data_IF_038967613608
#
_entry.id   IF_038967613608
#
_cell.length_a   1.000
_cell.length_b   1.000
_cell.length_c   1.000
_cell.angle_alpha   90.00
_cell.angle_beta   90.00
_cell.angle_gamma   90.00
#
_symmetry.space_group_name_H-M   'P 1'
#
loop_
_entity.id
_entity.type
_entity.pdbx_description
1 polymer ?
#
# COMPACT_ATOMS: atom_id res chain seq x y z
N UNK A 1 -21.45 -55.75 -38.85
CA UNK A 1 -21.39 -54.69 -37.91
C UNK A 1 -20.34 -53.99 -37.82
N UNK A 2 -20.10 -52.61 -38.21
CA UNK A 2 -19.60 -51.76 -37.70
C UNK A 2 -19.43 -51.00 -36.45
N UNK A 3 -18.05 -51.50 -35.61
CA UNK A 3 -17.99 -50.60 -34.70
C UNK A 3 -17.99 -49.05 -34.99
N UNK A 4 -18.04 -47.97 -34.90
CA UNK A 4 -17.17 -46.49 -34.90
C UNK A 4 -16.40 -46.32 -33.68
N UNK A 5 -15.33 -46.09 -33.31
CA UNK A 5 -15.03 -45.41 -32.05
C UNK A 5 -14.97 -43.99 -32.37
N UNK A 6 -15.58 -43.27 -31.37
CA UNK A 6 -15.19 -41.95 -31.17
C UNK A 6 -14.38 -41.72 -30.24
N UNK A 7 -13.53 -41.02 -30.73
CA UNK A 7 -11.82 -40.44 -29.65
C UNK A 7 -12.52 -39.33 -29.49
N UNK A 8 -12.92 -39.69 -27.83
CA UNK A 8 -12.68 -37.82 -27.15
C UNK A 8 -11.71 -37.58 -27.26
N UNK A 9 -11.21 -36.31 -27.57
CA UNK A 9 -10.11 -35.73 -27.31
C UNK A 9 -10.19 -34.16 -26.51
N UNK A 10 -9.85 -35.02 -25.18
CA UNK A 10 -9.99 -33.93 -24.30
C UNK A 10 -9.20 -32.59 -24.22
N UNK A 11 -9.01 -31.76 -24.54
CA UNK A 11 -8.47 -30.44 -24.75
C UNK A 11 -7.88 -29.81 -23.41
N UNK A 12 -7.28 -30.67 -22.79
CA UNK A 12 -6.76 -29.71 -21.45
C UNK A 12 -6.29 -28.19 -22.05
N UNK A 13 -7.00 -27.42 -21.50
CA UNK A 13 -7.09 -25.99 -21.60
C UNK A 13 -6.42 -25.90 -20.26
N UNK A 14 -4.76 -25.33 -20.95
CA UNK A 14 -3.61 -25.13 -19.96
C UNK A 14 -4.18 -23.39 -19.27
N UNK A 15 -4.87 -23.21 -18.14
CA UNK A 15 -5.39 -21.90 -16.93
C UNK A 15 -3.62 -21.94 -16.83
N UNK A 16 -3.07 -20.88 -17.63
CA UNK A 16 -1.99 -20.49 -16.83
C UNK A 16 -2.50 -19.84 -15.59
N UNK A 17 -1.90 -20.23 -14.60
CA UNK A 17 -1.77 -19.82 -13.30
C UNK A 17 -1.17 -19.36 -13.04
N UNK A 18 -1.43 -17.88 -13.23
CA UNK A 18 -0.95 -16.62 -12.92
C UNK A 18 0.22 -16.63 -11.46
N UNK A 19 1.22 -16.20 -11.05
CA UNK A 19 2.50 -16.72 -10.17
C UNK A 19 1.58 -15.70 -8.82
N UNK A 20 1.26 -16.58 -8.00
CA UNK A 20 1.04 -15.49 -6.75
C UNK A 20 1.39 -14.64 -6.21
N UNK A 21 1.55 -13.56 -5.68
CA UNK A 21 2.56 -13.01 -4.67
C UNK A 21 2.66 -13.28 -3.67
N UNK A 22 3.58 -13.69 -3.04
CA UNK A 22 4.11 -14.55 -1.94
C UNK A 22 3.71 -13.43 -0.58
N UNK A 23 2.99 -13.54 0.20
CA UNK A 23 3.37 -12.84 1.37
C UNK A 23 4.51 -12.18 1.94
N UNK A 24 5.06 -10.75 2.27
CA UNK A 24 6.52 -10.86 2.75
C UNK A 24 6.93 -11.69 3.98
N UNK A 25 8.31 -11.59 4.35
CA UNK A 25 8.82 -13.08 5.29
C UNK A 25 9.85 -11.87 6.40
N UNK A 26 9.95 -12.63 7.04
CA UNK A 26 11.07 -11.81 8.19
C UNK A 26 12.22 -12.12 7.15
N UNK A 27 13.25 -11.06 7.93
CA UNK A 27 14.06 -9.99 7.02
C UNK A 27 14.10 -9.66 5.76
N UNK A 28 12.95 -9.36 5.16
CA UNK A 28 12.86 -8.82 3.74
C UNK A 28 13.13 -7.68 3.86
N UNK A 29 13.75 -7.12 2.37
CA UNK A 29 13.71 -5.77 2.08
C UNK A 29 13.19 -5.22 1.09
N UNK A 30 12.07 -5.08 1.23
CA UNK A 30 10.91 -4.82 0.15
C UNK A 30 11.21 -3.08 -0.61
N UNK A 31 11.41 -3.28 -1.76
CA UNK A 31 11.64 -1.92 -2.33
C UNK A 31 10.16 -1.45 -4.01
N UNK A 32 9.52 -0.58 -3.53
CA UNK A 32 8.82 -0.33 -4.36
C UNK A 32 9.08 0.95 -5.32
N UNK A 33 9.06 0.30 -6.21
CA UNK A 33 9.95 1.33 -7.17
C UNK A 33 8.60 1.76 -8.25
N UNK A 34 9.01 3.22 -8.74
CA UNK A 34 7.91 3.70 -9.59
C UNK A 34 8.01 5.13 -9.46
N UNK A 35 6.83 6.23 -10.04
CA UNK A 35 7.20 7.87 -10.13
C UNK A 35 6.50 8.35 -8.76
N UNK A 36 5.95 9.61 -9.30
CA UNK A 36 5.42 10.30 -8.32
C UNK A 36 4.09 9.75 -7.24
N UNK A 37 3.61 8.53 -7.61
CA UNK A 37 2.45 8.19 -6.84
C UNK A 37 2.82 6.99 -6.09
N UNK A 38 4.33 6.36 -6.05
CA UNK A 38 5.10 6.05 -5.30
C UNK A 38 5.46 6.99 -4.65
N UNK A 39 6.43 7.81 -4.79
CA UNK A 39 7.16 8.66 -4.10
C UNK A 39 6.42 9.44 -2.98
N UNK A 40 5.00 10.18 -3.19
CA UNK A 40 4.40 9.74 -2.15
C UNK A 40 3.72 9.04 -1.41
N UNK A 41 4.27 7.65 -1.33
CA UNK A 41 4.50 6.39 0.12
C UNK A 41 3.15 6.49 0.61
N UNK A 42 2.34 6.79 0.44
CA UNK A 42 0.74 6.61 1.45
C UNK A 42 0.63 5.15 0.97
N UNK A 43 0.64 4.87 0.03
CA UNK A 43 0.21 3.07 -0.67
C UNK A 43 1.33 2.02 0.10
N UNK A 44 2.69 2.70 0.06
CA UNK A 44 3.92 1.34 0.54
C UNK A 44 3.69 1.77 1.97
N UNK A 45 3.49 2.99 2.34
CA UNK A 45 3.09 2.97 4.16
C UNK A 45 2.22 1.98 4.75
N UNK A 46 1.00 2.27 4.19
CA UNK A 46 -0.23 1.13 4.02
C UNK A 46 -0.07 -0.13 4.08
N UNK A 47 0.86 -0.61 2.74
CA UNK A 47 1.74 -1.96 2.99
C UNK A 47 2.22 -1.84 4.41
N UNK A 48 2.95 -1.66 4.93
CA UNK A 48 4.28 -1.68 5.68
C UNK A 48 3.51 -1.55 7.46
N UNK A 49 2.31 -0.63 7.38
CA UNK A 49 1.73 -0.28 8.45
C UNK A 49 0.74 -2.27 8.21
N UNK A 50 0.21 -2.67 7.82
CA UNK A 50 -0.57 -3.62 7.84
C UNK A 50 0.33 -4.83 8.12
N UNK A 51 1.79 -5.03 7.58
CA UNK A 51 2.70 -5.38 8.33
C UNK A 51 3.14 -5.62 9.55
N UNK A 52 3.37 -4.11 10.10
CA UNK A 52 3.81 -3.78 11.80
C UNK A 52 2.94 -4.18 12.41
N UNK A 53 1.45 -4.11 12.16
CA UNK A 53 0.02 -4.62 13.39
C UNK A 53 -0.02 -5.90 13.04
N UNK A 54 -0.18 -6.86 11.69
CA UNK A 54 -0.67 -8.08 11.78
C UNK A 54 0.83 -9.07 11.96
N UNK A 55 1.54 -8.65 11.43
CA UNK A 55 3.02 -9.73 11.76
C UNK A 55 4.00 -9.44 12.95
N UNK A 56 3.54 -9.24 14.39
CA UNK A 56 4.19 -7.99 14.75
C UNK A 56 5.73 -8.93 15.30
N UNK A 57 5.94 -10.36 14.81
CA UNK A 57 6.85 -11.37 15.15
C UNK A 57 7.72 -11.33 13.65
N UNK A 58 7.03 -10.62 12.57
CA UNK A 58 8.29 -10.57 11.13
C UNK A 58 8.55 -9.13 11.24
N UNK A 59 9.75 -9.07 11.63
CA UNK A 59 10.16 -7.91 11.08
C UNK A 59 10.86 -8.24 9.81
N UNK A 60 10.14 -7.07 9.14
CA UNK A 60 11.09 -6.59 7.58
C UNK A 60 11.41 -4.79 7.49
N UNK A 61 11.59 -4.62 6.26
CA UNK A 61 12.23 -3.22 5.92
C UNK A 61 11.37 -3.08 4.68
N UNK A 62 10.20 -2.02 4.41
CA UNK A 62 9.53 -1.66 3.30
C UNK A 62 10.37 -0.40 3.03
N UNK A 63 10.88 -0.09 1.62
CA UNK A 63 11.27 1.16 1.23
C UNK A 63 10.62 1.93 0.32
N UNK A 64 10.58 2.87 0.23
CA UNK A 64 10.04 3.94 -0.97
C UNK A 64 11.37 4.28 -1.80
N UNK A 65 10.92 3.31 -3.17
CA UNK A 65 11.94 3.68 -4.34
C UNK A 65 11.19 4.41 -5.24
N UNK A 66 10.08 5.40 -5.12
CA UNK A 66 9.30 6.20 -6.25
C UNK A 66 10.24 7.59 -6.49
N UNK A 67 10.55 8.40 -7.66
CA UNK A 67 10.69 9.32 -7.54
C UNK A 67 9.58 10.25 -8.66
N UNK A 68 9.78 11.07 -8.40
CA UNK A 68 8.25 12.25 -8.92
C UNK A 68 9.02 11.97 -10.93
N UNK A 69 7.95 11.61 -11.35
CA UNK A 69 8.18 12.35 -12.88
C UNK A 69 8.74 10.94 -13.81
N UNK A 70 8.85 10.06 -13.19
CA UNK A 70 9.81 8.58 -13.48
C UNK A 70 8.93 7.78 -14.70
N UNK A 71 9.65 7.14 -16.34
CA UNK A 71 9.52 7.06 -16.52
C UNK A 71 9.84 5.60 -16.61
N UNK A 72 9.88 4.84 -17.35
CA UNK A 72 10.83 2.95 -17.22
C UNK A 72 11.85 3.26 -17.67
N UNK A 73 12.34 4.16 -18.50
CA UNK A 73 13.58 4.41 -18.65
C UNK A 73 14.57 5.58 -17.74
N UNK A 74 13.99 6.41 -17.08
CA UNK A 74 14.20 6.96 -15.83
C UNK A 74 14.65 5.90 -14.79
N UNK A 75 13.61 5.09 -14.50
CA UNK A 75 14.23 3.56 -13.43
C UNK A 75 14.91 2.86 -14.11
N UNK A 76 15.17 2.65 -14.95
CA UNK A 76 16.59 1.93 -16.09
C UNK A 76 18.02 2.75 -15.30
N UNK A 77 18.22 3.71 -15.91
CA UNK A 77 19.47 4.93 -15.50
C UNK A 77 19.47 4.98 -13.66
N UNK A 78 18.48 4.98 -13.01
CA UNK A 78 18.94 4.82 -11.31
C UNK A 78 19.09 3.18 -10.89
N UNK A 79 18.99 2.01 -11.94
CA UNK A 79 18.31 0.96 -11.15
C UNK A 79 19.93 0.41 -10.48
N UNK A 80 21.00 0.84 -10.72
CA UNK A 80 22.16 0.01 -10.13
C UNK A 80 22.47 1.37 -8.41
N UNK A 81 22.54 2.53 -9.03
CA UNK A 81 22.95 3.61 -7.66
C UNK A 81 21.77 3.80 -7.33
N UNK A 82 20.74 3.92 -7.39
CA UNK A 82 19.24 3.91 -6.46
C UNK A 82 18.92 2.98 -5.35
N UNK A 83 18.58 1.90 -6.51
CA UNK A 83 16.94 0.80 -6.51
C UNK A 83 18.38 0.12 -6.07
N UNK A 84 19.22 -0.89 -6.55
CA UNK A 84 19.90 -2.14 -6.63
C UNK A 84 20.64 -1.99 -5.34
N UNK A 85 21.58 -0.75 -4.95
CA UNK A 85 22.44 -0.44 -4.16
C UNK A 85 21.87 -0.73 -2.31
N UNK A 86 20.16 -0.47 -2.61
CA UNK A 86 19.84 -0.89 -1.01
C UNK A 86 19.70 -2.46 -0.93
N UNK A 87 20.14 -3.62 -1.75
CA UNK A 87 20.08 -4.93 -1.73
C UNK A 87 18.76 -5.39 -1.03
N UNK A 88 17.82 -5.15 -2.00
CA UNK A 88 16.13 -5.42 -2.51
C UNK A 88 16.03 -7.03 -1.84
N UNK A 89 15.42 -7.81 -1.09
CA UNK A 89 15.07 -9.18 -1.60
C UNK A 89 13.58 -9.47 -2.37
N UNK A 90 12.58 -8.28 -2.18
CA UNK A 90 11.89 -8.34 -3.26
C UNK A 90 12.01 -6.83 -3.96
N UNK A 91 11.73 -6.96 -4.93
CA UNK A 91 11.26 -5.74 -5.85
C UNK A 91 9.75 -5.53 -6.70
N UNK A 92 9.13 -4.66 -6.23
CA UNK A 92 7.92 -4.05 -6.86
C UNK A 92 7.65 -2.93 -7.69
N UNK A 93 7.81 -3.29 -9.32
CA UNK A 93 8.46 -2.37 -10.10
C UNK A 93 6.47 -1.90 -10.19
N UNK A 94 6.54 -0.34 -10.67
CA UNK A 94 5.32 0.49 -11.35
C UNK A 94 5.89 1.15 -12.38
N UNK A 95 5.23 1.47 -13.87
CA UNK A 95 5.58 2.65 -14.39
C UNK A 95 4.42 2.79 -15.11
N UNK A 96 4.21 3.89 -16.58
CA UNK A 96 3.20 3.65 -17.41
C UNK A 96 2.74 5.41 -17.18
N UNK A 97 2.30 5.73 -16.33
CA UNK A 97 1.58 7.14 -15.70
C UNK A 97 2.38 8.30 -16.95
N UNK A 98 3.66 8.10 -16.94
CA UNK A 98 4.00 9.74 -17.58
C UNK A 98 4.71 9.20 -18.54
N UNK A 99 4.56 7.14 -19.08
CA UNK A 99 5.39 6.97 -19.89
C UNK A 99 4.49 7.39 -21.23
N UNK A 100 3.36 7.25 -20.94
CA UNK A 100 2.58 7.41 -22.07
C UNK A 100 2.27 9.34 -22.33
N UNK A 101 2.70 9.86 -21.71
CA UNK A 101 2.18 11.59 -22.13
C UNK A 101 1.34 12.13 -21.21
N UNK A 102 0.95 13.52 -21.79
CA UNK A 102 0.11 14.53 -21.37
C UNK A 102 -0.67 15.12 -22.48
N UNK A 103 0.30 16.10 -22.53
CA UNK A 103 -0.30 17.01 -23.39
C UNK A 103 -0.35 17.09 -25.29
N UNK A 104 0.34 15.54 -25.30
CA UNK A 104 0.75 15.12 -26.38
C UNK A 104 -0.86 14.72 -26.90
N UNK A 105 -1.91 14.78 -26.09
CA UNK A 105 -3.04 13.82 -26.68
C UNK A 105 -3.73 15.18 -26.94
N UNK A 106 -3.27 16.16 -26.83
CA UNK A 106 -4.65 17.35 -27.47
C UNK A 106 -3.83 17.64 -28.54
N UNK A 107 -2.86 16.91 -29.26
CA UNK A 107 -2.41 17.48 -30.70
C UNK A 107 -2.87 16.79 -31.65
N UNK A 108 -3.06 16.92 -32.70
CA UNK A 108 -3.24 16.06 -34.43
C UNK A 108 -2.81 15.04 -34.45
N UNK A 109 -1.36 14.29 -33.82
CA UNK A 109 -0.55 13.20 -34.05
C UNK A 109 -0.99 12.63 -32.32
N UNK A 110 -1.96 12.78 -31.68
CA UNK A 110 -1.78 12.58 -30.59
C UNK A 110 -1.37 10.50 -30.37
N UNK A 111 -2.52 9.67 -31.53
CA UNK A 111 -2.40 8.03 -31.87
C UNK A 111 -0.98 7.53 -32.18
N UNK A 112 -0.05 8.59 -33.00
CA UNK A 112 0.75 8.60 -33.15
C UNK A 112 1.65 8.72 -32.46
N UNK A 113 1.74 9.44 -31.21
CA UNK A 113 2.92 9.73 -30.42
C UNK A 113 2.55 9.30 -29.04
N UNK A 114 1.41 8.39 -28.57
CA UNK A 114 1.04 7.60 -27.91
C UNK A 114 1.61 6.36 -28.20
N UNK A 115 1.46 5.78 -30.08
CA UNK A 115 2.30 4.64 -29.91
C UNK A 115 4.09 4.84 -29.51
N UNK A 116 4.55 5.52 -29.94
CA UNK A 116 5.96 5.90 -30.11
C UNK A 116 6.66 6.05 -29.07
N UNK A 117 5.65 6.66 -28.00
CA UNK A 117 5.90 6.53 -26.52
C UNK A 117 5.49 4.96 -25.88
N UNK A 118 4.84 4.46 -26.11
CA UNK A 118 4.27 3.14 -25.24
C UNK A 118 5.72 2.29 -25.73
N UNK A 119 6.18 2.25 -27.40
CA UNK A 119 7.20 1.22 -28.05
C UNK A 119 8.21 1.79 -26.95
N UNK A 120 8.90 3.00 -26.81
CA UNK A 120 9.88 3.09 -26.14
C UNK A 120 9.76 3.44 -24.57
N UNK A 121 8.65 3.06 -23.93
CA UNK A 121 8.38 2.46 -22.60
C UNK A 121 8.67 0.87 -22.46
N UNK A 122 8.24 0.15 -23.26
CA UNK A 122 8.42 -1.59 -23.56
C UNK A 122 9.92 -1.71 -24.26
N UNK A 123 10.59 -0.97 -24.79
CA UNK A 123 12.64 -1.07 -24.74
C UNK A 123 12.77 -0.34 -23.47
N UNK A 124 12.74 0.34 -22.89
CA UNK A 124 13.21 0.80 -21.97
C UNK A 124 12.51 -0.34 -20.61
N UNK A 125 11.80 -0.61 -20.81
CA UNK A 125 11.50 -2.17 -19.51
C UNK A 125 12.11 -3.33 -19.99
N UNK A 126 11.96 -3.58 -21.38
CA UNK A 126 12.89 -4.43 -21.82
C UNK A 126 14.51 -4.70 -21.25
N UNK A 127 15.04 -3.48 -21.07
CA UNK A 127 16.73 -2.89 -20.36
C UNK A 127 16.63 -3.25 -19.12
N UNK A 128 15.10 -2.86 -18.13
CA UNK A 128 15.39 -3.37 -16.71
C UNK A 128 15.02 -4.81 -16.57
N UNK A 129 14.39 -5.79 -17.08
CA UNK A 129 13.97 -7.44 -17.53
C UNK A 129 15.17 -8.06 -17.61
N UNK A 130 15.86 -7.37 -18.81
CA UNK A 130 17.11 -8.35 -18.73
C UNK A 130 18.45 -7.90 -17.39
N UNK A 131 18.28 -6.88 -17.12
CA UNK A 131 19.14 -6.25 -15.96
C UNK A 131 18.97 -7.75 -14.69
N UNK A 132 17.54 -7.26 -14.54
CA UNK A 132 16.85 -8.35 -13.12
C UNK A 132 16.71 -9.25 -13.76
N UNK A 133 17.15 -10.27 -14.68
CA UNK A 133 17.11 -11.49 -14.92
C UNK A 133 18.52 -11.89 -14.60
N UNK A 134 19.67 -11.07 -14.70
CA UNK A 134 20.85 -11.75 -14.13
C UNK A 134 21.39 -11.48 -12.60
N UNK A 135 20.01 -11.08 -12.19
CA UNK A 135 20.03 -10.82 -10.40
C UNK A 135 19.04 -11.89 -9.87
N UNK A 136 19.79 -13.04 -9.16
CA UNK A 136 19.47 -14.39 -8.65
C UNK A 136 19.05 -13.61 -7.48
N UNK A 137 18.19 -14.21 -6.45
CA UNK A 137 17.48 -14.20 -5.16
C UNK A 137 17.01 -12.90 -4.77
N UNK A 138 16.27 -12.23 -6.07
CA UNK A 138 15.47 -11.34 -6.30
C UNK A 138 14.37 -11.46 -6.39
N UNK A 139 12.85 -11.38 -5.40
CA UNK A 139 11.65 -11.60 -5.89
C UNK A 139 11.23 -10.63 -7.06
N UNK A 140 10.96 -10.48 -8.22
CA UNK A 140 10.29 -9.68 -8.91
C UNK A 140 9.06 -9.64 -8.62
N UNK A 141 8.29 -8.50 -8.47
CA UNK A 141 6.68 -8.63 -8.88
C UNK A 141 6.44 -7.16 -10.02
N UNK A 142 5.84 -7.51 -10.96
CA UNK A 142 5.00 -6.25 -11.71
C UNK A 142 3.93 -5.66 -11.28
N UNK A 143 3.69 -4.61 -11.01
CA UNK A 143 2.38 -3.95 -10.80
C UNK A 143 2.33 -2.79 -12.24
N UNK A 144 0.69 -2.78 -12.02
CA UNK A 144 0.32 -2.12 -12.68
C UNK A 144 0.00 -0.43 -12.37
N UNK A 145 0.40 0.49 -12.96
CA UNK A 145 -0.11 2.04 -12.66
C UNK A 145 -1.27 2.02 -12.28
N UNK A 146 -2.33 2.74 -11.15
CA UNK A 146 -3.46 3.45 -11.21
C UNK A 146 -4.05 4.04 -12.59
N UNK A 147 -4.76 4.01 -13.03
CA UNK A 147 -5.58 4.33 -14.03
C UNK A 147 -5.57 6.18 -13.95
N UNK A 148 -4.98 6.50 -15.38
CA UNK A 148 -5.56 7.96 -15.71
C UNK A 148 -6.74 8.11 -15.65
N UNK A 149 -7.73 9.17 -15.13
CA UNK A 149 -9.04 9.15 -14.96
C UNK A 149 -9.66 10.29 -15.96
N UNK A 150 -10.51 9.45 -17.13
CA UNK A 150 -10.75 10.70 -18.41
C UNK A 150 -12.04 10.68 -18.31
N UNK A 151 -13.20 10.27 -17.26
CA UNK A 151 -14.27 10.17 -17.01
C UNK A 151 -14.68 11.15 -16.15
N UNK A 152 -14.17 11.38 -15.08
CA UNK A 152 -14.68 12.47 -13.67
C UNK A 152 -14.79 13.59 -14.77
N UNK A 153 -16.29 14.19 -14.39
CA UNK A 153 -16.76 15.34 -14.68
C UNK A 153 -16.13 16.49 -13.59
N UNK A 154 -14.63 16.70 -13.57
CA UNK A 154 -14.03 17.74 -12.69
C UNK A 154 -13.08 18.29 -13.63
N UNK A 155 -13.13 19.83 -12.99
CA UNK A 155 -12.53 20.97 -13.58
C UNK A 155 -10.67 20.19 -14.58
N UNK A 156 -9.97 20.79 -15.03
CA UNK A 156 -8.54 20.45 -15.60
C UNK A 156 -8.74 20.26 -17.01
N UNK A 157 -7.62 20.24 -17.63
CA UNK A 157 -7.11 19.43 -18.52
C UNK A 157 -7.88 17.58 -18.57
N UNK A 158 -8.20 17.27 -20.06
CA UNK A 158 -8.82 15.60 -20.00
C UNK A 158 -7.38 15.75 -21.37
N UNK A 159 -6.90 14.71 -21.20
CA UNK A 159 -5.91 14.11 -22.29
C UNK A 159 -6.48 12.76 -22.86
N UNK A 160 -7.54 12.69 -23.66
CA UNK A 160 -8.08 11.84 -24.17
C UNK A 160 -7.71 10.81 -24.57
N UNK A 161 -7.49 9.54 -24.51
CA UNK A 161 -6.77 8.68 -25.04
C UNK A 161 -5.81 7.68 -24.47
N UNK A 162 -5.77 8.82 -23.40
CA UNK A 162 -4.46 8.51 -22.54
C UNK A 162 -4.27 7.17 -21.32
N UNK A 163 -6.12 6.93 -21.11
CA UNK A 163 -6.11 5.66 -20.54
C UNK A 163 -5.71 5.19 -20.97
N UNK A 164 -6.39 4.50 -22.87
CA UNK A 164 -5.95 3.98 -23.72
C UNK A 164 -4.55 3.18 -23.79
N UNK A 165 -4.17 4.06 -23.80
CA UNK A 165 -2.48 3.93 -23.86
C UNK A 165 -1.92 3.41 -22.84
N UNK A 166 -3.04 3.50 -21.39
CA UNK A 166 -1.94 2.72 -20.46
C UNK A 166 -2.38 1.92 -20.28
N UNK A 167 -3.42 1.41 -20.92
CA UNK A 167 -4.42 -0.13 -21.06
C UNK A 167 -3.26 -1.27 -22.07
N UNK A 168 -2.53 -0.46 -22.77
CA UNK A 168 -1.26 -1.05 -24.03
C UNK A 168 0.20 -1.49 -22.89
N UNK A 169 0.24 -0.07 -22.30
CA UNK A 169 1.15 -0.09 -21.04
C UNK A 169 0.85 -1.50 -19.94
N UNK A 170 -0.02 -2.14 -19.77
CA UNK A 170 -0.52 -2.49 -18.68
C UNK A 170 -0.61 -4.54 -19.16
N UNK A 171 -1.18 -4.01 -20.47
CA UNK A 171 -0.76 -5.49 -21.48
C UNK A 171 0.97 -6.05 -21.46
N UNK A 172 1.54 -4.79 -21.60
CA UNK A 172 2.81 -5.70 -22.09
C UNK A 172 3.55 -5.94 -20.96
N UNK A 173 3.33 -5.31 -19.39
CA UNK A 173 3.21 -5.28 -18.33
C UNK A 173 2.88 -6.93 -17.97
N UNK A 174 1.71 -7.22 -18.14
CA UNK A 174 1.23 -8.55 -17.76
C UNK A 174 1.74 -9.59 -18.36
N UNK A 175 1.67 -9.51 -19.82
CA UNK A 175 2.45 -10.24 -20.86
C UNK A 175 4.37 -10.40 -20.41
N UNK A 176 4.43 -9.62 -20.29
CA UNK A 176 5.84 -10.12 -19.50
C UNK A 176 5.81 -10.22 -17.55
N UNK A 177 5.14 -10.43 -17.27
CA UNK A 177 5.40 -11.37 -15.93
C UNK A 177 4.85 -12.71 -16.25
N UNK A 178 3.90 -12.88 -17.26
CA UNK A 178 3.58 -14.30 -17.22
C UNK A 178 4.90 -14.94 -17.95
N UNK A 179 5.46 -14.18 -19.33
CA UNK A 179 6.63 -15.03 -19.97
C UNK A 179 7.59 -15.11 -18.80
N UNK A 180 7.64 -14.36 -17.70
CA UNK A 180 9.01 -14.90 -16.90
C UNK A 180 8.65 -15.42 -15.96
N UNK A 181 7.26 -15.67 -15.25
CA UNK A 181 6.73 -16.47 -14.57
C UNK A 181 6.87 -15.28 -13.15
N UNK A 182 6.85 -13.79 -13.24
CA UNK A 182 6.93 -12.79 -12.06
C UNK A 182 5.30 -12.79 -11.39
N UNK A 183 5.31 -12.11 -10.34
CA UNK A 183 3.94 -12.65 -10.10
C UNK A 183 3.66 -10.88 -10.87
N UNK A 184 2.26 -10.58 -10.92
CA UNK A 184 1.58 -9.63 -11.45
C UNK A 184 0.76 -8.83 -10.44
N UNK A 185 0.43 -8.02 -9.58
CA UNK A 185 -0.68 -6.78 -9.10
C UNK A 185 -1.06 -5.86 -10.09
N UNK A 186 -2.60 -6.40 -10.45
CA UNK A 186 -3.33 -5.41 -11.64
C UNK A 186 -4.04 -3.74 -10.14
N UNK A 187 -3.93 -3.17 -10.54
CA UNK A 187 -4.38 -1.86 -10.01
C UNK A 187 -5.16 -1.39 -10.80
N UNK A 188 -4.84 -1.07 -12.08
CA UNK A 188 -5.37 -0.17 -13.34
C UNK A 188 -6.83 -1.01 -13.69
N UNK A 189 -7.21 -1.80 -13.47
CA UNK A 189 -8.95 -2.41 -13.88
C UNK A 189 -9.60 -2.07 -12.62
N UNK A 190 -9.60 -2.95 -11.59
CA UNK A 190 -10.50 -2.67 -10.18
C UNK A 190 -10.16 -1.04 -9.87
N UNK A 191 -9.67 -0.26 -10.01
CA UNK A 191 -9.93 0.83 -9.75
C UNK A 191 -10.36 1.33 -11.06
N UNK A 192 -10.49 1.59 -12.11
CA UNK A 192 -10.93 1.74 -13.28
C UNK A 192 -12.49 1.66 -13.37
N UNK A 193 -12.81 0.35 -12.85
CA UNK A 193 -14.56 -0.42 -12.31
C UNK A 193 -14.70 0.69 -11.19
N UNK A 194 -13.82 0.86 -10.48
CA UNK A 194 -14.35 1.35 -8.90
C UNK A 194 -15.26 2.99 -9.66
N UNK A 195 -14.61 3.44 -9.97
CA UNK A 195 -13.96 4.69 -10.74
C UNK A 195 -15.93 4.37 -11.49
N UNK A 196 -15.84 4.04 -12.56
CA UNK A 196 -17.12 4.04 -13.24
C UNK A 196 -18.53 3.91 -12.10
N UNK A 197 -18.19 2.99 -11.05
CA UNK A 197 -19.24 2.67 -10.59
C UNK A 197 -20.08 3.95 -9.24
N UNK A 198 -18.92 4.52 -8.95
CA UNK A 198 -19.16 5.19 -8.47
C UNK A 198 -19.60 6.59 -9.21
N UNK A 199 -19.15 6.86 -10.12
CA UNK A 199 -19.32 8.00 -10.97
C UNK A 199 -20.71 7.51 -11.79
N UNK A 200 -21.44 6.81 -11.93
CA UNK A 200 -22.60 6.66 -11.96
C UNK A 200 -24.01 7.25 -11.30
N UNK A 201 -23.23 7.45 -9.93
CA UNK A 201 -23.91 7.83 -8.45
C UNK A 201 -23.86 9.85 -8.36
N UNK A 202 -22.44 9.87 -8.72
CA UNK A 202 -21.78 11.05 -8.85
C UNK A 202 -20.55 11.19 -9.83
N UNK A 203 -21.00 12.42 -11.48
CA UNK A 203 -20.44 11.75 -12.09
C UNK A 203 -18.93 13.00 -11.78
N UNK A 204 -18.82 13.78 -10.75
CA UNK A 204 -17.51 14.04 -10.12
C UNK A 204 -16.77 12.88 -9.36
N UNK A 205 -16.98 12.15 -9.04
CA UNK A 205 -16.47 11.41 -7.97
C UNK A 205 -15.12 11.15 -8.78
N UNK A 206 -13.86 10.55 -8.21
CA UNK A 206 -12.75 10.44 -8.63
C UNK A 206 -11.97 9.44 -7.46
N UNK A 207 -11.56 8.50 -7.56
CA UNK A 207 -10.36 7.71 -6.98
C UNK A 207 -9.38 8.13 -6.87
N UNK A 208 -8.64 8.89 -8.14
CA UNK A 208 -7.70 9.38 -8.78
C UNK A 208 -7.80 11.47 -8.44
N UNK A 209 -7.45 12.07 -7.55
CA UNK A 209 -7.42 13.48 -7.86
C UNK A 209 -7.36 14.15 -8.45
N UNK A 210 -8.20 15.59 -8.21
CA UNK A 210 -8.52 16.66 -9.19
C UNK A 210 -7.27 16.61 -10.63
N UNK A 211 -6.26 16.64 -9.80
CA UNK A 211 -5.15 16.29 -11.44
C UNK A 211 -5.19 14.75 -12.35
N UNK A 212 -6.41 14.00 -11.84
CA UNK A 212 -6.57 12.89 -12.94
C UNK A 212 -5.85 11.91 -12.68
N UNK A 213 -4.14 12.08 -12.12
CA UNK A 213 -3.11 11.16 -12.03
C UNK A 213 -2.85 10.92 -10.85
N UNK A 214 -3.12 11.65 -9.68
CA UNK A 214 -2.30 11.07 -8.33
C UNK A 214 -3.77 11.08 -7.17
N UNK A 215 -3.66 9.93 -6.95
CA UNK A 215 -4.47 8.77 -6.23
C UNK A 215 -4.70 9.91 -4.66
N UNK A 216 -5.06 10.34 -4.15
CA UNK A 216 -5.54 10.72 -2.91
C UNK A 216 -5.22 9.48 -1.12
N UNK A 217 -5.32 9.89 0.16
CA UNK A 217 -4.97 8.76 0.68
C UNK A 217 -6.45 7.57 0.95
N UNK A 218 -7.47 7.77 0.40
CA UNK A 218 -8.73 7.36 -0.34
C UNK A 218 -8.19 6.09 -1.13
N UNK A 219 -7.87 6.67 -2.22
CA UNK A 219 -7.76 5.61 -3.66
C UNK A 219 -5.75 4.98 -3.35
N UNK A 220 -4.72 5.56 -2.33
CA UNK A 220 -3.76 4.83 -1.51
C UNK A 220 -4.35 4.05 -0.88
N UNK A 221 -5.18 4.13 -0.60
CA UNK A 221 -5.78 2.16 0.83
C UNK A 221 -6.16 1.51 -0.16
N UNK A 222 -6.65 1.93 -1.43
CA UNK A 222 -7.22 0.91 -2.32
C UNK A 222 -5.93 0.20 -3.42
N UNK A 223 -4.67 1.41 -3.64
CA UNK A 223 -3.96 0.34 -4.01
C UNK A 223 -3.51 -0.85 -3.07
N UNK A 224 -2.82 -0.21 -1.74
CA UNK A 224 -2.94 -1.39 -0.67
C UNK A 224 -3.34 -2.54 -0.54
N UNK A 225 -4.97 -2.20 -0.61
CA UNK A 225 -6.13 -3.30 -0.46
C UNK A 225 -5.91 -4.31 -1.43
N UNK A 226 -5.25 -3.67 -2.69
CA UNK A 226 -5.47 -4.29 -4.17
C UNK A 226 -4.34 -5.57 -3.60
N UNK A 227 -2.97 -4.54 -3.29
CA UNK A 227 -1.87 -5.39 -3.37
C UNK A 227 -1.52 -6.24 -2.39
N UNK A 228 -2.44 -5.87 -0.64
CA UNK A 228 -2.38 -7.05 0.33
C UNK A 228 -3.50 -8.29 -0.36
N UNK A 229 -4.29 -7.80 -0.94
CA UNK A 229 -5.42 -9.35 -1.78
C UNK A 229 -4.18 -10.20 -2.65
N UNK A 230 -3.71 -9.39 -3.39
CA UNK A 230 -2.82 -10.49 -3.99
C UNK A 230 -1.88 -11.34 -3.49
N UNK A 231 -1.71 -11.28 -2.24
CA UNK A 231 -0.58 -11.95 -1.17
C UNK A 231 -1.46 -12.81 -0.63
N UNK A 232 -2.90 -13.28 -0.71
CA UNK A 232 -4.22 -13.67 0.31
C UNK A 232 -3.89 -13.32 1.44
N UNK A 233 -4.03 -11.75 1.66
CA UNK A 233 -3.93 -11.83 3.34
C UNK A 233 -5.47 -11.09 3.33
N UNK A 234 -6.22 -11.39 2.75
CA UNK A 234 -7.43 -10.77 2.78
C UNK A 234 -8.54 -12.05 4.04
N UNK A 235 -9.70 -11.80 4.62
CA UNK A 235 -10.22 -12.30 5.41
C UNK A 235 -9.29 -13.13 6.42
N UNK A 236 -8.52 -12.82 6.85
CA UNK A 236 -7.53 -13.38 8.52
C UNK A 236 -7.83 -12.07 8.88
N UNK A 237 -8.44 -12.91 10.31
CA UNK A 237 -9.04 -11.98 11.28
C UNK A 237 -7.70 -11.23 12.55
N UNK A 238 -7.51 -10.29 13.02
CA UNK A 238 -6.97 -9.43 14.13
C UNK A 238 -7.42 -10.53 15.47
N UNK A 239 -8.53 -10.90 15.73
CA UNK A 239 -8.82 -11.57 15.92
C UNK A 239 -10.23 -12.37 16.35
N UNK A 240 -10.75 -13.42 16.54
CA UNK A 240 -12.22 -13.89 16.57
C UNK A 240 -12.34 -14.77 17.91
N UNK A 241 -13.01 -13.99 18.96
CA UNK A 241 -14.00 -14.60 20.52
C UNK A 241 -14.80 -14.38 19.97
N UNK A 242 -15.43 -15.85 20.66
CA UNK A 242 -16.81 -16.45 20.81
C UNK A 242 -16.94 -16.97 21.81
N UNK A 243 -17.85 -16.50 22.73
CA UNK A 243 -17.90 -16.56 23.98
C UNK A 243 -19.49 -17.52 24.66
N UNK A 244 -20.11 -18.10 25.01
CA UNK A 244 -20.94 -19.20 25.70
C UNK A 244 -21.13 -18.46 26.90
N UNK A 245 -21.92 -17.05 27.61
CA UNK A 245 -21.99 -16.74 28.55
C UNK A 245 -22.55 -17.40 29.63
N UNK A 246 -23.98 -18.39 29.13
CA UNK A 246 -24.82 -19.23 30.07
C UNK A 246 -23.98 -20.54 30.46
N UNK A 247 -23.34 -21.22 29.42
CA UNK A 247 -22.40 -22.29 29.67
C UNK A 247 -20.98 -21.96 30.20
N UNK A 248 -20.46 -20.85 30.51
CA UNK A 248 -19.11 -19.89 30.66
C UNK A 248 -18.20 -20.96 30.19
N UNK A 249 -18.13 -20.95 28.41
CA UNK A 249 -17.61 -21.70 27.45
C UNK A 249 -17.22 -20.90 26.66
N UNK A 250 -15.54 -20.73 26.48
CA UNK A 250 -14.70 -20.39 25.33
C UNK A 250 -14.92 -21.60 23.63
N UNK A 251 -16.11 -20.57 22.93
CA UNK A 251 -16.29 -21.35 21.98
C UNK A 251 -15.23 -21.35 20.25
N UNK A 252 -14.52 -20.60 20.49
CA UNK A 252 -13.53 -19.76 19.48
C UNK A 252 -12.63 -18.94 19.86
N UNK A 253 -11.51 -19.24 19.85
CA UNK A 253 -10.17 -18.15 19.72
C UNK A 253 -8.95 -18.21 19.14
N UNK A 254 -9.60 -17.44 17.96
CA UNK A 254 -8.29 -17.68 16.55
C UNK A 254 -7.59 -16.30 16.76
N UNK A 255 -6.55 -16.57 16.45
CA UNK A 255 -5.72 -15.51 16.47
C UNK A 255 -5.19 -14.72 17.68
N UNK A 256 -6.02 -15.27 18.78
CA UNK A 256 -5.85 -15.14 19.96
C UNK A 256 -5.84 -15.90 21.19
N UNK A 257 -5.84 -15.39 22.25
CA UNK A 257 -5.60 -16.50 23.61
C UNK A 257 -6.79 -15.48 24.50
N UNK A 258 -7.82 -16.49 25.48
CA UNK A 258 -8.76 -15.99 26.17
C UNK A 258 -8.71 -17.22 27.48
N UNK A 259 -8.22 -16.61 28.59
CA UNK A 259 -8.18 -17.58 29.85
C UNK A 259 -9.06 -16.81 30.69
N UNK A 260 -8.95 -17.89 32.11
CA UNK A 260 -9.48 -16.80 33.14
C UNK A 260 -11.34 -15.98 32.69
N UNK A 261 -12.03 -17.29 31.57
CA UNK A 261 -13.12 -16.70 32.00
C UNK A 261 -14.03 -17.20 33.23
N UNK A 262 -14.45 -15.73 33.67
CA UNK A 262 -15.96 -16.03 34.63
C UNK A 262 -16.96 -15.60 34.02
N UNK A 263 -18.21 -16.11 34.12
CA UNK A 263 -19.70 -15.95 33.57
C UNK A 263 -20.47 -15.89 34.74
N UNK A 264 -21.18 -14.51 35.20
CA UNK A 264 -22.00 -14.77 36.47
C UNK A 264 -23.34 -14.02 35.63
N UNK A 265 -25.12 -13.86 36.39
CA UNK A 265 -26.04 -13.39 36.12
C UNK A 265 -25.36 -11.45 35.68
N UNK A 266 -25.11 -11.30 34.61
CA UNK A 266 -25.03 -9.39 34.02
C UNK A 266 -23.76 -9.80 34.15
N UNK A 267 -22.67 -10.08 34.29
CA UNK A 267 -21.21 -10.16 34.17
C UNK A 267 -20.29 -11.55 33.69
N UNK A 268 -19.56 -11.05 32.70
CA UNK A 268 -18.95 -11.97 31.89
C UNK A 268 -17.40 -11.08 31.91
N UNK A 269 -15.91 -11.96 32.29
CA UNK A 269 -14.92 -11.58 32.70
C UNK A 269 -13.57 -12.06 32.09
N UNK A 270 -12.72 -11.96 31.45
CA UNK A 270 -11.66 -13.16 30.82
C UNK A 270 -10.32 -12.40 30.35
N UNK A 271 -9.67 -13.02 30.36
CA UNK A 271 -8.25 -12.38 30.00
C UNK A 271 -8.05 -12.77 28.76
N UNK A 272 -7.61 -11.80 28.27
CA UNK A 272 -7.40 -11.12 25.88
C UNK A 272 -5.94 -10.88 26.18
N UNK A 273 -5.70 -11.62 24.89
CA UNK A 273 -3.95 -11.65 24.02
C UNK A 273 -4.24 -11.94 22.67
N UNK A 274 -4.60 -10.94 21.76
CA UNK A 274 -4.45 -10.83 20.55
C UNK A 274 -3.06 -11.49 19.88
N UNK A 275 -3.58 -11.87 19.03
CA UNK A 275 -2.06 -12.47 17.96
C UNK A 275 -1.61 -11.30 16.98
N UNK A 276 -2.35 -10.29 16.60
CA UNK A 276 -2.25 -9.09 16.30
C UNK A 276 -2.66 -7.68 16.65
N UNK A 277 -2.24 -6.79 15.99
CA UNK A 277 -3.01 -5.68 16.44
C UNK A 277 -4.17 -5.17 15.41
N UNK A 278 -4.72 -4.20 15.60
CA UNK A 278 -5.68 -3.50 14.57
C UNK A 278 -5.31 -2.68 13.54
N UNK A 279 -5.41 -2.76 12.19
CA UNK A 279 -5.12 -1.65 11.22
C UNK A 279 -5.83 -0.31 11.48
N UNK A 280 -5.39 0.54 12.44
CA UNK A 280 -5.71 2.02 12.41
C UNK A 280 -6.17 2.75 11.18
N UNK A 281 -6.99 3.53 11.06
CA UNK A 281 -7.68 4.12 10.16
C UNK A 281 -7.41 5.67 10.35
N UNK A 282 -6.52 6.67 9.16
CA UNK A 282 -6.14 7.90 9.20
C UNK A 282 -7.24 8.42 8.89
N UNK A 283 -7.63 9.30 9.60
CA UNK A 283 -8.86 11.00 9.29
C UNK A 283 -8.18 12.11 9.19
N UNK A 284 -6.53 12.53 8.50
CA UNK A 284 -6.22 13.09 8.36
C UNK A 284 -5.89 12.84 6.72
N UNK A 285 -6.15 14.02 6.15
CA UNK A 285 -5.38 14.05 4.32
C UNK A 285 -4.29 14.62 4.61
N UNK A 286 -3.22 13.57 3.58
CA UNK A 286 -1.87 14.12 3.84
C UNK A 286 -1.24 14.37 2.14
N UNK A 287 -2.16 13.87 1.40
CA UNK A 287 -1.50 13.79 0.08
C UNK A 287 -1.50 15.35 -0.75
N UNK A 288 -0.58 15.90 -0.61
CA UNK A 288 -0.76 17.17 -1.45
C UNK A 288 -1.66 17.24 -2.63
N UNK A 289 -2.56 18.49 -2.36
CA UNK A 289 -3.12 18.27 -3.47
C UNK A 289 -4.37 17.91 -3.49
N UNK A 290 -4.76 17.19 -2.88
CA UNK A 290 -5.76 15.91 -2.91
C UNK A 290 -6.25 15.46 -1.06
N UNK A 291 -7.75 16.03 -0.93
CA UNK A 291 -8.25 16.43 0.66
C UNK A 291 -8.74 14.75 0.80
N UNK A 292 -9.14 13.94 -0.01
CA UNK A 292 -9.28 12.57 0.30
C UNK A 292 -8.52 11.76 1.71
N UNK A 293 -9.07 11.66 2.34
CA UNK A 293 -8.68 10.90 4.00
C UNK A 293 -8.78 9.51 3.41
N UNK A 294 -7.42 8.61 3.96
CA UNK A 294 -7.73 7.48 3.88
C UNK A 294 -9.29 6.57 4.89
N UNK A 295 -9.62 7.51 5.77
CA UNK A 295 -10.63 6.69 6.23
C UNK A 295 -12.18 6.73 5.04
N UNK A 296 -12.04 7.24 4.19
CA UNK A 296 -13.02 7.77 2.89
C UNK A 296 -12.92 6.51 1.96
N UNK A 297 -11.75 5.50 2.05
CA UNK A 297 -12.14 4.20 1.30
C UNK A 297 -12.65 3.60 1.82
N UNK A 298 -12.72 3.14 2.96
CA UNK A 298 -14.07 2.48 4.14
C UNK A 298 -15.25 2.62 3.44
N UNK A 299 -16.37 3.77 2.81
CA UNK A 299 -17.28 3.80 1.53
C UNK A 299 -17.18 3.26 0.69
N UNK A 300 -16.05 2.98 0.31
CA UNK A 300 -15.65 2.60 -1.40
C UNK A 300 -15.22 1.12 -1.73
N UNK A 301 -14.63 0.30 -0.44
CA UNK A 301 -14.26 -0.83 -0.40
C UNK A 301 -14.38 -1.69 1.09
N UNK A 302 -14.76 -2.69 0.93
CA UNK A 302 -14.76 -3.25 2.24
C UNK A 302 -13.61 -3.76 2.97
N UNK A 303 -12.92 -2.40 3.11
CA UNK A 303 -11.47 -2.87 3.73
C UNK A 303 -11.63 -3.24 5.80
N UNK A 304 -12.70 -3.20 6.15
CA UNK A 304 -12.88 -3.54 7.72
C UNK A 304 -13.29 -4.88 7.56
N UNK A 305 -13.58 -5.49 6.33
CA UNK A 305 -14.24 -6.85 6.50
C UNK A 305 -12.82 -7.70 5.89
N UNK A 306 -12.17 -7.34 4.66
CA UNK A 306 -11.03 -7.78 3.98
C UNK A 306 -10.18 -7.83 5.53
N UNK A 307 -9.56 -6.95 5.93
CA UNK A 307 -7.99 -7.04 6.85
C UNK A 307 -8.29 -6.67 7.99
N UNK A 308 -9.62 -6.28 8.79
CA UNK A 308 -9.54 -5.32 9.97
C UNK A 308 -10.68 -5.65 10.96
N UNK A 309 -10.78 -7.16 11.07
CA UNK A 309 -11.95 -8.14 12.00
C UNK A 309 -11.07 -8.15 13.10
N UNK A 310 -11.61 -7.79 14.14
CA UNK A 310 -11.18 -8.09 15.85
C UNK A 310 -12.90 -8.62 16.65
N UNK A 311 -13.29 -9.73 16.37
CA UNK A 311 -14.71 -9.71 16.64
C UNK A 311 -14.94 -10.26 18.17
N UNK A 312 -15.82 -9.84 19.06
CA UNK A 312 -16.22 -10.07 20.23
C UNK A 312 -17.84 -10.90 19.98
N UNK A 313 -17.97 -11.54 20.04
CA UNK A 313 -19.19 -12.50 20.03
C UNK A 313 -19.46 -12.97 21.57
N UNK A 314 -20.23 -12.32 22.10
CA UNK A 314 -20.91 -13.09 23.61
C UNK A 314 -22.51 -13.38 23.28
N UNK A 315 -22.53 -15.04 23.53
CA UNK A 315 -24.13 -15.63 23.27
C UNK A 315 -24.10 -15.67 24.49
N UNK A 316 -25.43 -16.04 24.91
CA UNK A 316 -26.46 -16.45 26.04
C UNK A 316 -26.19 -14.95 27.62
N UNK A 317 -26.43 -14.12 26.96
CA UNK A 317 -26.17 -12.97 28.05
C UNK A 317 -27.87 -12.59 28.32
N UNK A 318 -28.14 -12.22 29.45
CA UNK A 318 -29.84 -12.18 29.15
C UNK A 318 -29.80 -10.56 29.08
N UNK A 319 -31.45 -10.14 28.42
CA UNK A 319 -31.80 -9.00 27.67
C UNK A 319 -31.41 -8.19 28.70
N UNK A 320 -31.06 -6.76 27.61
CA UNK A 320 -30.61 -5.23 28.05
C UNK A 320 -29.07 -5.09 27.84
N UNK A 321 -28.67 -3.94 28.25
CA UNK A 321 -28.04 -3.18 28.08
C UNK A 321 -26.98 -3.14 29.07
N UNK A 322 -25.48 -3.54 27.96
CA UNK A 322 -23.74 -3.96 28.75
C UNK A 322 -23.14 -3.22 28.25
N UNK A 323 -22.15 -2.49 29.17
CA UNK A 323 -20.89 -1.76 29.50
C UNK A 323 -20.17 -2.50 28.96
N UNK A 324 -18.91 -2.71 27.67
CA UNK A 324 -17.92 -3.56 27.57
C UNK A 324 -16.81 -2.32 28.16
N UNK A 325 -15.83 -3.14 28.99
CA UNK A 325 -14.70 -2.63 29.82
C UNK A 325 -13.05 -3.24 29.37
N UNK A 326 -12.47 -2.42 28.99
CA UNK A 326 -10.94 -3.33 29.08
C UNK A 326 -10.09 -2.53 29.67
N UNK A 327 -9.60 -3.25 30.71
CA UNK A 327 -8.58 -2.81 31.64
C UNK A 327 -9.51 -1.52 32.90
N UNK A 328 -10.21 -1.92 33.13
CA UNK A 328 -11.50 -0.94 33.87
C UNK A 328 -12.03 -0.21 33.24
N UNK A 329 -11.45 0.74 31.77
CA UNK A 329 -12.42 1.66 31.08
C UNK A 329 -13.00 1.46 30.16
N UNK A 330 -14.17 1.93 30.17
CA UNK A 330 -15.35 1.72 29.37
C UNK A 330 -15.36 2.29 27.73
N UNK A 331 -15.51 1.17 27.14
CA UNK A 331 -15.13 1.38 25.98
C UNK A 331 -16.31 1.73 25.14
N UNK A 332 -17.42 1.23 25.42
CA UNK A 332 -18.75 1.51 25.02
C UNK A 332 -19.85 0.64 25.60
N UNK A 333 -21.39 0.99 25.18
CA UNK A 333 -22.56 0.27 25.66
C UNK A 333 -23.07 -0.68 24.64
N UNK A 334 -23.48 -1.44 24.28
CA UNK A 334 -24.43 -1.95 22.90
C UNK A 334 -25.48 -2.87 23.95
N UNK A 335 -26.61 -3.57 23.44
CA UNK A 335 -27.61 -4.39 23.97
C UNK A 335 -27.06 -6.28 23.89
N UNK A 336 -27.78 -6.67 24.69
CA UNK A 336 -27.20 -7.79 24.37
C UNK A 336 -26.96 -8.62 22.85
N UNK A 337 -28.42 -8.42 22.16
CA UNK A 337 -27.93 -8.90 20.81
C UNK A 337 -27.00 -8.29 20.09
N UNK A 338 -26.65 -6.87 20.53
CA UNK A 338 -25.27 -6.70 19.32
C UNK A 338 -23.62 -7.75 20.09
N UNK A 339 -24.12 -8.15 21.16
CA UNK A 339 -22.78 -9.04 21.87
C UNK A 339 -22.87 -10.50 20.95
N UNK A 340 -24.23 -10.85 21.02
CA UNK A 340 -24.56 -12.14 20.11
C UNK A 340 -24.34 -12.19 18.85
N UNK A 341 -24.39 -11.05 18.00
CA UNK A 341 -23.92 -10.33 16.62
C UNK A 341 -22.71 -10.25 16.74
N UNK A 342 -21.78 -9.96 17.37
CA UNK A 342 -20.40 -9.74 17.14
C UNK A 342 -20.11 -8.14 16.88
N UNK A 343 -19.37 -7.68 18.10
CA UNK A 343 -18.64 -6.63 18.10
C UNK A 343 -17.59 -6.43 17.66
N UNK A 344 -17.32 -5.44 16.33
CA UNK A 344 -16.01 -5.42 16.07
C UNK A 344 -15.02 -4.50 16.70
N UNK A 345 -13.70 -4.48 17.35
CA UNK A 345 -12.67 -4.03 18.37
C UNK A 345 -11.99 -3.11 17.78
N UNK A 346 -11.64 -3.74 16.33
CA UNK A 346 -10.77 -3.11 15.99
C UNK A 346 -11.55 -1.96 15.09
N UNK A 347 -12.71 -1.23 15.19
CA UNK A 347 -13.46 0.00 14.68
C UNK A 347 -13.63 0.85 15.89
N UNK A 348 -12.87 0.21 16.92
CA UNK A 348 -13.00 1.01 18.61
C UNK A 348 -12.18 1.59 19.13
N UNK A 349 -12.07 3.27 18.59
CA UNK A 349 -10.65 3.59 18.36
C UNK A 349 -10.08 4.43 20.10
N UNK A 350 -11.25 3.41 21.31
CA UNK A 350 -11.11 4.22 22.51
C UNK A 350 -10.31 2.31 23.35
N UNK A 351 -10.43 1.65 22.44
CA UNK A 351 -9.37 -0.01 23.24
C UNK A 351 -7.96 0.28 23.18
N UNK A 352 -7.62 -0.33 24.29
CA UNK A 352 -6.09 -0.22 24.39
C UNK A 352 -5.39 -1.11 22.90
N UNK A 353 -5.79 -1.66 22.20
CA UNK A 353 -5.14 -2.05 21.28
C UNK A 353 -5.00 -1.30 20.00
N UNK A 354 -6.49 -0.70 19.81
CA UNK A 354 -6.20 0.47 18.86
C UNK A 354 -5.61 1.35 19.18
N UNK A 355 -5.17 1.98 20.38
CA UNK A 355 -4.36 3.05 21.08
C UNK A 355 -2.84 2.74 20.47
N UNK A 356 -2.56 1.32 20.85
CA UNK A 356 -0.86 0.86 20.40
C UNK A 356 -0.94 0.56 19.01
N UNK A 357 -2.33 0.09 18.34
CA UNK A 357 -1.87 0.45 16.79
C UNK A 357 -1.68 2.17 16.08
N UNK A 358 -2.52 2.71 16.77
CA UNK A 358 -2.27 3.86 16.91
C UNK A 358 -0.37 4.95 16.46
N UNK A 359 -0.16 4.30 17.36
CA UNK A 359 0.93 4.78 18.35
C UNK A 359 2.30 4.29 17.12
N UNK A 360 1.65 2.61 16.83
CA UNK A 360 2.44 2.01 15.32
C UNK A 360 2.53 3.26 14.49
N UNK A 361 1.37 3.40 14.06
CA UNK A 361 1.37 4.56 12.68
C UNK A 361 1.26 5.63 12.88
N UNK A 362 1.83 6.61 13.90
CA UNK A 362 2.57 7.94 13.60
C UNK A 362 3.80 7.27 13.70
N UNK A 363 4.04 6.82 14.29
CA UNK A 363 6.18 6.38 14.02
C UNK A 363 6.27 5.58 12.46
N UNK A 364 5.52 5.01 11.89
CA UNK A 364 5.14 4.54 10.38
C UNK A 364 5.18 5.86 9.76
N UNK A 365 4.58 6.99 9.83
CA UNK A 365 4.55 8.74 9.39
C UNK A 365 5.72 8.94 9.53
N UNK A 366 6.17 9.00 10.60
CA UNK A 366 7.32 9.78 10.81
C UNK A 366 8.48 9.18 10.59
N UNK A 367 8.91 8.00 10.02
CA UNK A 367 9.79 7.02 9.32
C UNK A 367 9.82 7.73 7.41
N UNK A 368 8.35 7.35 7.38
CA UNK A 368 8.18 7.72 5.80
C UNK A 368 8.70 9.88 5.79
N UNK A 369 8.45 10.48 6.52
CA UNK A 369 8.96 11.92 6.24
C UNK A 369 10.45 11.59 6.41
N UNK A 370 11.31 11.25 7.10
CA UNK A 370 12.57 11.09 7.26
C UNK A 370 12.90 9.85 5.75
N UNK A 371 12.47 9.59 5.14
CA UNK A 371 12.27 8.67 4.44
C UNK A 371 12.56 9.76 2.65
N UNK A 372 11.72 10.76 3.01
CA UNK A 372 11.00 11.43 1.89
C UNK A 372 12.22 12.11 1.41
N UNK A 373 13.41 12.40 2.22
CA UNK A 373 14.12 13.24 2.21
C UNK A 373 15.48 12.96 1.47
N UNK A 374 15.46 11.15 1.29
CA UNK A 374 16.59 10.58 0.62
C UNK A 374 16.20 10.42 -0.75
N UNK A 375 14.27 10.23 -0.86
CA UNK A 375 13.84 10.41 -2.15
C UNK A 375 13.96 11.85 -3.18
N UNK A 376 13.88 12.81 -2.24
CA UNK A 376 14.62 13.65 -3.03
C UNK A 376 16.14 14.14 -3.21
N UNK A 377 16.70 13.71 -2.04
CA UNK A 377 18.23 13.51 -3.22
C UNK A 377 18.49 12.62 -4.26
N UNK A 378 17.40 12.07 -4.30
CA UNK A 378 18.04 10.39 -5.45
C UNK A 378 16.71 11.39 -6.55
N UNK A 379 15.87 12.38 -6.54
CA UNK A 379 15.25 12.61 -7.22
C UNK A 379 16.33 14.14 -7.92
N UNK A 380 17.08 14.69 -7.61
CA UNK A 380 18.03 15.38 -7.79
C UNK A 380 19.38 15.03 -8.69
N UNK A 381 19.71 13.30 -8.05
CA UNK A 381 21.10 13.01 -9.14
C UNK A 381 20.16 12.31 -10.44
N UNK A 382 19.24 11.98 -10.39
CA UNK A 382 18.36 11.55 -11.96
C UNK A 382 17.73 12.08 -12.75
N UNK A 383 17.16 13.35 -11.56
CA UNK A 383 16.49 14.51 -12.88
C UNK A 383 17.18 15.83 -13.52
N UNK A 384 18.18 15.85 -12.45
CA UNK A 384 19.36 17.13 -12.48
C UNK A 384 21.04 16.86 -12.61
N UNK A 385 21.37 15.98 -11.93
CA UNK A 385 22.60 15.84 -12.08
C UNK A 385 23.09 14.98 -12.90
N UNK A 386 22.67 13.66 -13.42
CA UNK A 386 22.89 13.10 -14.19
C UNK A 386 23.06 13.35 -15.83
N UNK A 387 21.80 14.41 -16.23
CA UNK A 387 22.43 15.08 -17.54
C UNK A 387 23.24 16.07 -17.72
N UNK A 388 24.05 16.21 -16.30
CA UNK A 388 25.16 17.48 -16.42
C UNK A 388 26.40 16.54 -15.80
N UNK A 389 26.64 15.51 -15.83
CA UNK A 389 27.62 14.93 -15.32
C UNK A 389 27.91 15.08 -14.51
N UNK A 390 27.35 15.25 -13.70
CA UNK A 390 27.64 15.30 -11.76
C UNK A 390 26.94 14.47 -10.91
N UNK A 391 26.64 13.89 -11.55
CA UNK A 391 26.00 12.29 -10.83
C UNK A 391 26.27 12.01 -9.86
N UNK A 392 26.46 11.53 -8.30
CA UNK A 392 26.61 11.79 -7.13
C UNK A 392 28.11 12.13 -6.96
N UNK A 393 28.47 13.24 -7.24
CA UNK A 393 29.78 14.19 -7.24
C UNK A 393 29.67 14.76 -5.64
N UNK A 394 28.46 15.56 -5.45
CA UNK A 394 28.58 15.91 -4.18
C UNK A 394 29.25 17.11 -3.67
N UNK A 395 29.88 17.81 -4.39
CA UNK A 395 30.50 18.64 -4.40
C UNK A 395 30.37 20.28 -5.22
N UNK A 396 30.68 21.35 -4.33
CA UNK A 396 30.64 22.74 -4.39
C UNK A 396 30.17 23.41 -5.84
N UNK A 397 30.92 22.35 -7.04
CA UNK A 397 29.77 22.93 -8.28
C UNK A 397 29.05 21.90 -8.58
N UNK A 398 28.65 21.22 -7.82
CA UNK A 398 27.59 20.25 -7.96
C UNK A 398 26.31 21.37 -7.02
N UNK A 399 26.74 21.72 -6.13
CA UNK A 399 25.61 22.75 -5.22
C UNK A 399 25.40 24.36 -6.18
N UNK A 400 26.50 24.74 -6.73
CA UNK A 400 26.39 25.80 -7.70
C UNK A 400 25.37 25.76 -8.83
N UNK A 401 25.98 24.49 -9.40
CA UNK A 401 24.76 24.01 -10.68
C UNK A 401 23.04 24.17 -10.02
N UNK A 402 22.61 23.37 -9.08
CA UNK A 402 21.35 23.68 -8.74
C UNK A 402 21.00 25.06 -8.26
N UNK A 403 21.74 25.83 -7.96
CA UNK A 403 21.06 27.08 -6.83
C UNK A 403 20.90 27.99 -8.41
N UNK A 404 22.04 27.42 -9.31
CA UNK A 404 22.12 28.56 -10.68
C UNK A 404 20.73 28.22 -11.43
N UNK A 405 20.11 26.77 -11.43
CA UNK A 405 18.86 26.61 -12.03
C UNK A 405 17.94 26.79 -11.71
N UNK A 406 17.64 26.75 -10.05
CA UNK A 406 16.50 26.70 -9.03
C UNK A 406 16.24 27.96 -9.01
N UNK A 407 16.84 29.04 -9.71
CA UNK A 407 15.86 30.63 -10.26
C UNK A 407 15.16 30.41 -11.12
N UNK A 408 15.22 29.58 -12.03
CA UNK A 408 14.06 29.54 -13.24
C UNK A 408 13.23 28.24 -13.36
N UNK A 409 13.64 27.12 -12.50
CA UNK A 409 12.82 25.87 -12.21
C UNK A 409 12.29 25.39 -11.20
N UNK A 410 11.44 25.50 -10.87
CA UNK A 410 10.15 25.66 -9.52
C UNK A 410 10.82 23.93 -9.13
N UNK A 411 10.61 23.24 -9.57
CA UNK A 411 10.78 21.99 -9.25
C UNK A 411 12.42 22.00 -8.90
N UNK A 412 13.31 22.03 -9.31
CA UNK A 412 14.48 22.17 -9.03
C UNK A 412 14.62 23.27 -7.72
N UNK A 413 13.83 24.10 -7.62
CA UNK A 413 13.84 24.78 -6.21
C UNK A 413 13.67 24.23 -4.86
N UNK A 414 12.10 23.28 -5.22
CA UNK A 414 11.85 22.49 -4.43
C UNK A 414 12.64 21.62 -3.73
N UNK A 415 13.63 21.36 -4.38
CA UNK A 415 14.66 20.28 -3.76
C UNK A 415 16.21 20.88 -3.28
N UNK A 416 15.83 21.88 -3.31
CA UNK A 416 17.42 23.11 -3.41
C UNK A 416 17.98 22.71 -1.86
N UNK A 417 16.79 23.02 -1.29
CA UNK A 417 17.03 22.87 0.45
C UNK A 417 17.43 21.86 0.97
N UNK A 418 16.74 20.62 0.56
CA UNK A 418 16.95 19.73 0.71
C UNK A 418 18.35 19.16 0.51
N UNK A 419 18.83 19.34 -0.54
CA UNK A 419 19.68 19.15 -1.21
C UNK A 419 21.25 19.71 -0.22
N UNK A 420 21.37 20.54 -0.20
CA UNK A 420 22.57 21.22 0.60
C UNK A 420 23.04 20.67 1.86
N UNK A 421 21.99 19.96 2.59
CA UNK A 421 21.84 19.14 3.64
C UNK A 421 21.84 17.30 3.10
N UNK A 422 21.60 17.14 1.71
CA UNK A 422 21.50 15.83 1.98
C UNK A 422 23.24 15.50 1.24
N UNK A 423 23.59 16.16 0.00
CA UNK A 423 24.58 16.58 -0.52
C UNK A 423 25.96 15.91 0.66
N UNK A 424 25.98 15.96 1.86
CA UNK A 424 26.70 15.57 3.03
C UNK A 424 26.79 13.76 3.30
N UNK A 425 27.26 12.96 3.15
CA UNK A 425 26.92 11.60 3.42
C UNK A 425 26.70 11.24 4.82
N UNK A 426 27.08 11.86 5.45
CA UNK A 426 27.05 11.50 7.10
C UNK A 426 25.72 11.86 7.36
N UNK A 427 24.95 13.42 6.75
CA UNK A 427 23.98 13.39 7.01
C UNK A 427 22.31 12.13 6.70
N UNK A 428 22.76 11.89 5.26
CA UNK A 428 21.94 10.99 4.60
C UNK A 428 22.32 9.60 5.76
N UNK A 429 23.38 9.26 6.27
CA UNK A 429 23.70 7.94 7.13
C UNK A 429 22.78 8.29 8.15
N UNK A 430 22.80 9.71 8.96
CA UNK A 430 21.82 9.91 10.11
C UNK A 430 20.65 9.67 9.75
N UNK A 431 19.95 10.24 8.93
CA UNK A 431 18.37 10.22 8.17
C UNK A 431 18.52 8.22 8.15
N UNK A 432 19.42 7.50 7.49
CA UNK A 432 19.25 6.14 7.52
C UNK A 432 19.27 5.35 9.19
N UNK A 433 19.86 6.19 9.77
CA UNK A 433 20.21 5.83 11.50
C UNK A 433 18.42 5.62 12.07
N UNK A 434 18.25 7.15 11.45
CA UNK A 434 16.76 7.37 12.67
C UNK A 434 15.40 6.48 11.64
N UNK A 435 14.98 6.43 10.42
CA UNK A 435 14.65 5.67 9.90
C UNK A 435 14.93 4.05 10.69
N UNK A 436 16.38 3.35 10.80
CA UNK A 436 16.43 2.13 11.09
C UNK A 436 15.99 2.15 12.76
N UNK A 437 16.08 3.19 13.62
CA UNK A 437 15.91 3.58 15.40
C UNK A 437 14.59 3.59 15.12
N UNK A 438 13.71 3.85 14.60
CA UNK A 438 11.55 3.64 14.00
C UNK A 438 11.53 2.42 14.17
N UNK A 439 12.04 2.42 13.28
CA UNK A 439 11.70 0.98 12.41
C UNK A 439 11.92 -0.46 14.05
N UNK A 440 13.39 -0.32 14.13
CA UNK A 440 12.94 -1.07 15.96
C UNK A 440 12.64 -0.82 17.51
N UNK A 441 11.96 0.40 16.75
CA UNK A 441 10.86 1.13 18.38
C UNK A 441 9.91 0.70 17.88
N UNK A 442 8.80 0.49 16.84
CA UNK A 442 8.01 -0.04 16.24
C UNK A 442 7.90 -1.76 16.47
N UNK A 443 8.90 -2.34 16.04
CA UNK A 443 9.02 -3.76 16.48
C UNK A 443 9.18 -3.85 17.90
N UNK A 444 9.21 -3.21 18.21
CA UNK A 444 9.53 -3.44 19.81
C UNK A 444 7.89 -2.95 20.74
N UNK A 445 7.49 -2.28 19.97
CA UNK A 445 6.07 -1.77 20.67
C UNK A 445 4.87 -2.31 19.84
N UNK A 446 5.30 -2.78 18.97
CA UNK A 446 3.85 -3.96 17.88
C UNK A 446 3.71 -4.97 18.46
N UNK A 447 4.04 -5.29 20.27
CA UNK A 447 4.16 -6.75 19.76
C UNK A 447 2.67 -6.36 21.34
N UNK A 448 1.14 -7.48 20.90
CA UNK A 448 -0.04 -7.31 21.39
C UNK A 448 0.31 -7.87 23.17
N UNK A 449 -0.44 -7.15 24.14
CA UNK A 449 -0.38 -7.30 25.51
C UNK A 449 -1.63 -7.75 26.05
N UNK A 450 -1.52 -8.28 27.01
CA UNK A 450 -2.94 -9.22 27.68
C UNK A 450 -3.64 -7.87 28.61
N UNK A 451 -5.05 -8.01 27.98
CA UNK A 451 -5.98 -7.07 28.55
C UNK A 451 -7.15 -7.66 28.88
N UNK A 452 -7.60 -7.04 30.36
CA UNK A 452 -8.69 -7.91 31.41
C UNK A 452 -9.72 -6.76 30.03
N UNK A 453 -10.74 -8.04 29.82
CA UNK A 453 -12.31 -7.40 29.19
C UNK A 453 -13.13 -8.11 30.42
N UNK A 454 -13.85 -6.79 30.70
CA UNK A 454 -15.28 -7.21 31.27
C UNK A 454 -16.36 -6.98 30.75
N UNK A 455 -18.20 -7.23 30.80
CA UNK A 455 -18.79 -7.15 29.96
C UNK A 455 -19.98 -6.98 31.21
N UNK A 456 -20.72 -5.70 31.47
CA UNK A 456 -21.31 -5.41 33.02
C UNK A 456 -22.54 -5.09 32.10
N UNK A 457 -23.65 -5.72 32.91
CA UNK A 457 -24.87 -5.61 32.74
C UNK A 457 -24.96 -4.05 33.32
N UNK A 458 -25.69 -3.40 32.87
CA UNK A 458 -26.51 -1.32 33.22
C UNK A 458 -27.58 -1.41 33.29
#
# INVERSE_FOLDING_TARGET
>A
MKKLFYSFALGLASLSAQAQVKPFQQNDRVIFVGNSITEAGAYVSYVYLYYMTHFPTRKLVVMNGGIGGDKASDIYRRLNYDILAKKPTVLVLTFGMNDTGYFEFNGDNADKTARERIAASRHSYEQIEQRLLQIPGIQKILMSSPPYDETAKIGGNVFRGKHKAMQEVVKFQKDAAEKNKWPFVDLFYPMTELNIRFQQKDSAFTLIGPDRVHPGNGGHLIMASLFLKSQGLNGQPVADIRIDAEGSKIQAAVNCKVSHLAATTGKVSFDYLAGSLPFPVDTVARTWGNNQRQSDALNWIPFTEDFNREILQVAGLQAGEYALRIDGHTIGQWPASAFAAGINLATQPETPQYKQATSIMQLNIRRAEVESRLRRYYWVQGNFFDKKNLLMKDNAAALDSIRKYAKTDGMLRYHEENYETAMYKELRGLWQQEIDTIINLIYQLNKPVSHKIEIVKI
#
